data_IF_864974552858
#
_entry.id   IF_864974552858
#
_cell.length_a   1.000
_cell.length_b   1.000
_cell.length_c   1.000
_cell.angle_alpha   90.00
_cell.angle_beta   90.00
_cell.angle_gamma   90.00
#
_symmetry.space_group_name_H-M   'P 1'
#
loop_
_entity.id
_entity.type
_entity.pdbx_description
1 polymer ?
#
# COMPACT_ATOMS: atom_id res chain seq x y z
N UNK A 1 6.07 14.71 52.38
CA UNK A 1 6.69 13.65 51.68
C UNK A 1 6.49 13.71 50.60
N UNK A 2 7.13 14.01 49.43
CA UNK A 2 6.21 13.91 47.59
C UNK A 2 6.12 12.45 47.82
N UNK A 3 5.08 11.69 47.27
CA UNK A 3 5.14 10.26 46.90
C UNK A 3 6.12 9.68 45.75
N UNK A 4 7.37 9.98 45.78
CA UNK A 4 7.90 10.17 44.30
C UNK A 4 8.21 8.14 44.16
N UNK A 5 6.74 7.68 43.71
CA UNK A 5 7.25 5.91 43.61
C UNK A 5 5.79 5.86 42.88
N UNK A 6 5.86 6.71 41.36
CA UNK A 6 5.13 6.09 40.89
C UNK A 6 5.25 5.93 39.05
N UNK A 7 4.69 4.83 38.39
CA UNK A 7 4.71 4.74 36.72
C UNK A 7 4.38 5.23 36.21
N UNK A 8 4.69 6.81 35.23
CA UNK A 8 3.85 7.07 34.43
C UNK A 8 3.58 6.95 32.94
N UNK A 9 2.63 6.68 32.61
CA UNK A 9 2.14 6.50 31.00
C UNK A 9 1.42 7.60 30.55
N UNK A 10 2.22 7.67 29.29
CA UNK A 10 2.52 8.47 28.26
C UNK A 10 1.87 7.98 26.77
N UNK A 11 0.66 8.31 26.46
CA UNK A 11 0.06 7.88 25.29
C UNK A 11 0.56 8.67 24.02
N UNK A 12 1.41 8.81 23.02
CA UNK A 12 2.15 9.35 22.89
C UNK A 12 2.26 9.11 20.54
N UNK A 13 1.29 10.10 20.02
CA UNK A 13 1.17 9.91 18.84
C UNK A 13 2.23 9.79 17.63
N UNK A 14 2.75 8.97 16.84
CA UNK A 14 3.59 8.96 16.13
C UNK A 14 3.44 9.86 14.74
N UNK A 15 2.22 10.55 14.57
CA UNK A 15 2.56 11.67 13.50
C UNK A 15 3.25 13.14 14.05
N UNK A 16 3.03 13.01 15.12
CA UNK A 16 3.45 14.24 15.79
C UNK A 16 5.17 15.25 15.04
N UNK A 17 4.82 16.16 14.73
CA UNK A 17 6.41 16.76 13.75
C UNK A 17 7.22 16.50 14.95
N UNK A 18 8.35 16.29 13.99
CA UNK A 18 9.59 16.24 14.95
C UNK A 18 10.78 17.42 14.96
N UNK A 19 9.95 18.66 15.14
CA UNK A 19 10.84 19.61 14.99
C UNK A 19 11.52 20.45 16.27
N UNK A 20 12.36 21.36 16.32
CA UNK A 20 13.53 21.24 17.31
C UNK A 20 12.53 23.55 17.42
N UNK A 21 11.57 23.40 17.41
CA UNK A 21 10.46 24.61 17.91
C UNK A 21 10.09 24.38 19.03
N UNK A 22 10.84 25.64 20.07
CA UNK A 22 9.70 25.34 20.97
C UNK A 22 8.17 25.24 21.05
N UNK A 23 7.56 24.14 21.29
CA UNK A 23 5.89 24.03 21.61
C UNK A 23 5.21 23.99 22.95
N UNK A 24 4.46 23.80 22.86
CA UNK A 24 2.88 23.66 24.16
C UNK A 24 2.64 22.21 24.00
N UNK A 25 2.32 21.51 24.83
CA UNK A 25 1.79 20.05 24.72
C UNK A 25 0.39 20.22 24.95
N UNK A 26 -0.10 19.50 24.46
CA UNK A 26 -1.92 19.54 24.84
C UNK A 26 -2.54 18.27 24.35
N UNK A 27 -3.37 18.02 25.44
CA UNK A 27 -4.23 16.80 25.63
C UNK A 27 -5.23 16.70 26.88
N UNK A 28 -5.39 15.32 27.08
CA UNK A 28 -5.94 15.14 27.90
C UNK A 28 -5.40 14.30 28.87
N UNK A 29 -5.56 14.49 30.38
CA UNK A 29 -5.20 13.84 31.54
C UNK A 29 -5.75 13.12 32.48
N UNK A 30 -5.53 12.02 32.66
CA UNK A 30 -6.43 10.44 32.68
C UNK A 30 -6.80 10.31 34.27
N UNK A 31 -5.25 10.84 34.54
CA UNK A 31 -4.74 10.64 36.14
C UNK A 31 -4.05 11.12 36.53
N UNK A 32 -3.24 11.31 37.71
CA UNK A 32 -2.15 12.22 38.11
C UNK A 32 -0.90 11.60 37.07
N UNK A 33 -0.55 10.18 37.09
CA UNK A 33 0.42 9.92 36.08
C UNK A 33 0.31 9.16 34.85
N UNK A 34 -0.81 9.19 34.35
CA UNK A 34 -1.58 8.82 33.02
C UNK A 34 -2.11 10.05 31.94
N UNK A 35 -1.68 10.49 31.13
CA UNK A 35 -1.25 11.30 30.03
C UNK A 35 -1.30 10.96 28.92
N UNK A 36 -2.33 11.41 28.21
CA UNK A 36 -2.76 11.46 26.57
C UNK A 36 -2.67 12.75 25.56
N UNK A 37 -1.65 12.70 25.09
CA UNK A 37 -1.05 13.63 24.14
C UNK A 37 -1.98 13.53 22.72
N UNK A 38 -2.57 15.06 22.24
CA UNK A 38 -3.25 15.28 21.56
C UNK A 38 -2.45 16.05 20.49
N UNK A 39 -1.88 17.18 20.62
CA UNK A 39 -0.87 17.69 19.94
C UNK A 39 0.03 18.35 20.31
N UNK A 40 1.04 18.86 19.80
CA UNK A 40 2.15 19.98 19.81
C UNK A 40 1.64 21.01 19.43
N UNK A 41 1.39 22.22 19.91
CA UNK A 41 1.40 23.69 19.15
C UNK A 41 2.45 24.20 18.93
N UNK A 42 2.95 24.25 18.16
CA UNK A 42 4.85 25.11 18.08
C UNK A 42 4.54 26.44 18.01
N UNK A 43 5.56 27.27 18.46
CA UNK A 43 5.71 28.73 18.64
C UNK A 43 4.32 29.56 19.39
N UNK A 44 3.92 28.93 20.29
CA UNK A 44 2.69 29.40 21.22
C UNK A 44 3.33 29.52 22.76
N UNK A 45 2.92 30.48 23.37
CA UNK A 45 3.30 30.61 24.95
C UNK A 45 1.85 29.52 25.59
N UNK A 46 2.73 29.13 26.30
CA UNK A 46 1.44 28.11 27.10
C UNK A 46 0.46 28.78 27.82
N UNK A 47 0.65 30.27 28.63
CA UNK A 47 -0.60 30.74 29.28
C UNK A 47 -1.67 30.86 28.27
N UNK A 48 -1.46 31.29 27.23
CA UNK A 48 -2.16 31.49 25.99
C UNK A 48 -3.00 30.41 25.48
N UNK A 49 -2.42 28.72 25.47
CA UNK A 49 -2.71 28.28 25.05
C UNK A 49 -3.78 27.86 25.87
N UNK A 50 -3.82 27.48 27.11
CA UNK A 50 -4.49 27.38 28.21
C UNK A 50 -5.60 28.04 28.49
N UNK A 51 -5.46 29.78 28.55
CA UNK A 51 -6.60 30.47 28.19
C UNK A 51 -7.78 30.21 26.74
N UNK A 52 -6.49 29.70 25.77
CA UNK A 52 -8.10 29.64 24.48
C UNK A 52 -8.48 28.02 24.67
N UNK A 53 -8.04 27.16 25.32
CA UNK A 53 -8.69 26.01 25.76
C UNK A 53 -9.73 26.39 26.45
N UNK A 54 -9.85 27.36 27.73
CA UNK A 54 -10.92 27.44 28.46
C UNK A 54 -12.03 28.14 27.98
N UNK A 55 -11.39 28.87 27.03
CA UNK A 55 -12.63 30.13 26.34
C UNK A 55 -13.17 29.22 25.14
N UNK A 56 -12.49 27.98 24.43
CA UNK A 56 -12.73 27.63 23.60
C UNK A 56 -12.56 28.21 22.33
N UNK A 57 -11.48 29.31 22.11
CA UNK A 57 -11.04 29.48 20.73
C UNK A 57 -10.29 28.77 19.92
N UNK A 58 -10.00 27.67 20.66
CA UNK A 58 -9.39 26.18 19.78
C UNK A 58 -10.22 25.47 19.32
N UNK A 59 -11.36 25.47 19.38
CA UNK A 59 -12.13 24.11 19.20
C UNK A 59 -13.32 25.38 18.18
N UNK A 60 -12.89 26.21 17.57
CA UNK A 60 -13.67 26.99 16.75
C UNK A 60 -14.07 26.53 14.97
N UNK A 61 -15.18 26.43 14.86
CA UNK A 61 -15.31 25.66 13.67
C UNK A 61 -15.20 24.02 13.44
N UNK A 62 -15.81 23.34 14.66
CA UNK A 62 -15.83 22.04 14.59
C UNK A 62 -16.80 21.37 13.99
N UNK A 63 -16.38 20.61 12.88
CA UNK A 63 -17.55 19.38 12.39
C UNK A 63 -18.49 19.12 13.40
N UNK A 64 -18.58 18.53 14.45
CA UNK A 64 -19.47 18.31 14.92
C UNK A 64 -19.40 18.96 16.93
N UNK A 65 -20.46 18.88 17.31
CA UNK A 65 -20.46 19.50 19.07
C UNK A 65 -19.31 19.06 19.52
N UNK A 66 -18.27 19.65 20.37
CA UNK A 66 -17.06 19.05 21.26
C UNK A 66 -17.11 18.69 22.73
N UNK A 67 -18.85 19.24 22.67
CA UNK A 67 -19.32 18.44 23.92
C UNK A 67 -19.01 16.96 23.69
N UNK A 68 -20.17 16.23 23.10
CA UNK A 68 -20.30 15.40 22.62
C UNK A 68 -18.65 14.29 22.18
N UNK A 69 -17.65 15.12 21.92
CA UNK A 69 -16.34 14.57 21.96
C UNK A 69 -15.76 14.49 23.30
N UNK A 70 -15.58 15.00 23.87
CA UNK A 70 -15.54 15.21 24.91
C UNK A 70 -16.19 14.00 26.09
N UNK A 71 -17.39 14.15 26.14
CA UNK A 71 -18.37 12.80 26.66
C UNK A 71 -17.99 11.52 26.15
N UNK A 72 -17.29 11.47 25.12
CA UNK A 72 -16.84 10.24 24.42
C UNK A 72 -15.95 9.99 24.94
N UNK A 73 -14.98 10.77 24.76
CA UNK A 73 -13.47 10.84 26.17
C UNK A 73 -13.45 11.12 27.59
N UNK A 74 -14.55 10.28 27.81
CA UNK A 74 -14.74 10.56 29.41
C UNK A 74 -14.07 11.67 30.01
N UNK A 75 -14.08 13.05 29.63
CA UNK A 75 -13.10 14.06 29.58
C UNK A 75 -14.19 15.83 29.65
N UNK A 76 -13.80 16.76 30.56
CA UNK A 76 -14.54 17.62 30.89
C UNK A 76 -13.57 18.65 29.48
N UNK A 77 -12.75 18.83 29.63
CA UNK A 77 -11.76 19.64 28.29
C UNK A 77 -10.19 19.06 28.44
N UNK A 78 -9.74 19.62 27.57
CA UNK A 78 -7.87 19.36 27.45
C UNK A 78 -7.29 20.62 28.25
N UNK A 79 -5.98 20.05 28.37
CA UNK A 79 -5.11 20.91 29.33
C UNK A 79 -3.84 20.92 28.12
N UNK A 80 -3.31 21.36 29.57
CA UNK A 80 -1.76 22.10 28.37
C UNK A 80 -0.85 20.86 29.26
N UNK A 81 -0.14 19.52 28.99
CA UNK A 81 0.35 19.10 29.85
C UNK A 81 1.69 19.27 30.06
N UNK A 82 2.48 19.93 28.97
CA UNK A 82 3.89 20.16 28.88
C UNK A 82 4.24 21.37 27.88
N UNK A 83 5.72 21.59 27.56
CA UNK A 83 6.51 22.27 27.31
C UNK A 83 7.27 21.36 26.57
N UNK A 84 7.55 21.53 25.19
CA UNK A 84 8.53 20.85 24.01
C UNK A 84 9.87 22.11 23.77
N UNK A 85 10.99 21.05 23.87
CA UNK A 85 12.02 21.86 23.44
C UNK A 85 12.45 23.47 23.81
N UNK A 86 11.75 23.07 25.46
CA UNK A 86 11.88 24.26 26.15
C UNK A 86 13.70 24.42 27.26
N UNK A 87 14.22 25.44 26.97
CA UNK A 87 15.52 25.82 28.04
C UNK A 87 15.20 25.22 29.67
N UNK A 88 16.05 24.62 30.07
CA UNK A 88 16.02 24.23 31.52
C UNK A 88 15.61 24.96 32.30
N UNK A 89 15.84 26.37 32.22
CA UNK A 89 15.65 27.56 33.23
C UNK A 89 14.45 27.68 33.64
N UNK A 90 13.22 27.13 32.85
CA UNK A 90 11.70 27.41 32.91
C UNK A 90 10.90 26.51 34.18
N UNK A 91 11.36 27.07 35.56
CA UNK A 91 10.51 26.38 36.39
C UNK A 91 8.87 25.92 35.91
N UNK A 92 8.95 24.68 35.69
CA UNK A 92 7.75 24.17 35.32
C UNK A 92 6.91 23.72 36.34
N UNK A 93 5.46 23.72 36.81
CA UNK A 93 4.82 23.52 37.69
C UNK A 93 4.99 22.01 37.73
N UNK A 94 4.83 21.23 39.05
CA UNK A 94 5.17 20.25 39.25
C UNK A 94 4.58 19.27 38.42
N UNK A 95 3.16 19.57 37.65
CA UNK A 95 2.33 18.67 36.84
C UNK A 95 2.42 18.72 35.42
N UNK A 96 3.65 19.46 34.55
CA UNK A 96 3.91 20.03 33.51
C UNK A 96 5.34 19.00 33.00
N UNK A 97 4.72 18.04 31.94
CA UNK A 97 5.79 17.34 31.27
C UNK A 97 7.20 18.09 30.30
N UNK A 98 8.32 17.96 30.45
CA UNK A 98 8.80 18.47 29.73
C UNK A 98 9.23 17.53 28.40
N UNK A 99 9.29 18.03 27.66
CA UNK A 99 9.40 16.74 26.25
C UNK A 99 10.76 17.56 25.57
N UNK A 100 11.58 16.70 24.34
CA UNK A 100 12.53 17.44 23.79
C UNK A 100 12.40 15.73 22.71
N UNK A 101 12.13 16.90 21.61
CA UNK A 101 12.00 16.16 19.96
C UNK A 101 13.18 16.89 19.65
N UNK A 102 13.88 15.58 18.34
CA UNK A 102 14.78 16.47 17.62
C UNK A 102 14.44 15.70 16.03
N UNK A 103 14.84 16.11 14.99
CA UNK A 103 14.93 15.50 13.91
C UNK A 103 16.51 14.80 14.19
N UNK A 104 15.86 13.08 14.06
CA UNK A 104 16.84 11.89 14.46
C UNK A 104 16.19 11.10 15.51
N UNK A 105 15.70 11.73 16.68
CA UNK A 105 14.74 10.81 17.77
C UNK A 105 14.05 10.02 16.57
N UNK A 106 13.49 8.66 17.23
CA UNK A 106 12.69 7.68 16.89
C UNK A 106 11.23 8.18 18.23
N UNK A 107 11.64 8.63 19.18
CA UNK A 107 10.88 8.27 20.14
C UNK A 107 11.56 9.91 20.98
N UNK A 108 9.91 10.24 21.45
CA UNK A 108 10.32 11.76 22.18
C UNK A 108 11.16 11.23 24.02
N UNK A 109 12.17 12.06 24.14
CA UNK A 109 12.55 11.98 25.32
C UNK A 109 11.99 12.84 26.15
N UNK A 110 11.43 12.56 27.41
CA UNK A 110 10.41 13.17 28.08
C UNK A 110 11.47 12.54 29.48
N UNK A 111 11.00 14.31 30.58
CA UNK A 111 11.48 14.32 31.22
C UNK A 111 10.15 14.83 32.26
N UNK A 112 10.07 14.27 33.51
CA UNK A 112 9.15 14.76 34.61
C UNK A 112 9.28 14.67 36.19
N UNK A 113 8.79 15.56 36.83
CA UNK A 113 9.65 16.10 38.25
C UNK A 113 8.91 14.83 39.17
N UNK A 114 8.31 14.54 38.88
CA UNK A 114 6.87 13.57 39.91
C UNK A 114 7.08 12.00 39.71
N UNK A 115 7.39 11.70 38.51
CA UNK A 115 7.16 10.36 38.22
C UNK A 115 9.36 10.03 38.27
N UNK A 116 9.93 8.57 38.69
CA UNK A 116 10.63 7.72 38.54
C UNK A 116 10.86 7.04 37.57
N UNK A 117 9.79 6.76 36.83
CA UNK A 117 9.74 5.52 35.31
C UNK A 117 8.61 6.43 34.72
N UNK A 118 9.08 6.02 33.71
CA UNK A 118 8.47 6.70 32.31
C UNK A 118 8.29 5.46 30.91
N UNK A 119 6.88 5.20 31.10
CA UNK A 119 6.72 4.20 29.65
C UNK A 119 5.80 5.12 28.53
N UNK A 120 6.35 5.49 27.69
CA UNK A 120 5.58 5.76 26.50
C UNK A 120 5.10 4.82 25.71
N UNK A 121 3.54 4.80 25.08
CA UNK A 121 2.67 3.78 24.81
C UNK A 121 2.33 4.53 23.02
N UNK A 122 3.30 4.57 22.16
CA UNK A 122 3.45 4.84 21.08
C UNK A 122 2.27 4.26 20.23
N UNK A 123 1.34 5.36 19.45
CA UNK A 123 -0.11 4.61 18.13
C UNK A 123 0.14 5.63 17.47
N UNK A 124 -0.28 4.48 16.31
CA UNK A 124 -0.80 5.48 15.03
C UNK A 124 -2.49 5.76 15.05
N UNK A 125 -2.61 7.18 14.45
CA UNK A 125 -3.99 7.85 14.87
C UNK A 125 -4.76 7.44 13.42
N UNK A 126 -5.71 6.53 13.67
CA UNK A 126 -7.07 6.47 13.02
C UNK A 126 -7.29 7.49 11.98
N UNK A 127 -7.18 7.23 10.62
CA UNK A 127 -7.74 8.16 9.64
C UNK A 127 -9.71 8.06 9.39
N UNK A 128 -10.28 9.22 9.75
CA UNK A 128 -11.31 9.28 9.39
C UNK A 128 -12.01 9.30 8.08
N UNK A 129 -11.30 9.85 7.27
CA UNK A 129 -11.86 10.24 5.77
C UNK A 129 -11.62 8.56 5.36
N UNK A 130 -10.91 7.68 6.31
CA UNK A 130 -10.81 6.05 5.32
C UNK A 130 -11.40 5.25 6.67
N UNK A 131 -12.27 5.50 7.39
CA UNK A 131 -13.62 5.22 7.85
C UNK A 131 -12.93 4.26 9.21
N UNK A 132 -11.86 4.63 9.70
CA UNK A 132 -10.61 3.43 10.33
C UNK A 132 -10.77 3.78 11.67
N UNK A 133 -11.35 2.76 12.70
CA UNK A 133 -11.41 2.84 13.85
C UNK A 133 -10.71 1.96 14.91
N UNK A 134 -10.29 2.19 15.89
CA UNK A 134 -9.81 0.99 16.55
C UNK A 134 -10.93 0.78 17.81
N UNK A 135 -11.11 -0.75 18.20
CA UNK A 135 -11.90 -1.24 19.30
C UNK A 135 -11.45 -1.97 19.53
N UNK A 136 -12.06 -2.25 21.08
CA UNK A 136 -12.11 -3.23 21.94
C UNK A 136 -12.45 -4.94 21.54
N UNK A 137 -13.29 -4.52 20.91
CA UNK A 137 -14.13 -5.79 20.90
C UNK A 137 -14.11 -6.05 19.32
N UNK A 138 -13.51 -7.48 19.14
CA UNK A 138 -13.08 -7.68 17.64
C UNK A 138 -14.33 -7.53 16.77
N UNK A 139 -13.98 -6.96 15.49
CA UNK A 139 -14.87 -7.11 14.25
C UNK A 139 -15.72 -8.39 14.38
N UNK A 140 -17.35 -8.69 14.75
CA UNK A 140 -17.43 -9.73 14.48
C UNK A 140 -17.59 -10.56 12.84
N UNK A 141 -16.54 -11.44 12.73
CA UNK A 141 -16.71 -11.56 11.48
C UNK A 141 -18.26 -12.18 11.20
N UNK A 142 -19.29 -11.38 10.31
CA UNK A 142 -20.42 -11.84 9.68
C UNK A 142 -20.05 -13.29 9.09
N UNK A 143 -19.21 -14.18 9.37
CA UNK A 143 -19.57 -15.37 8.53
C UNK A 143 -20.87 -15.55 9.20
N UNK A 144 -22.05 -15.00 8.44
CA UNK A 144 -23.57 -15.21 8.13
C UNK A 144 -23.44 -16.78 8.36
N UNK A 145 -23.72 -17.52 8.97
CA UNK A 145 -23.90 -18.97 9.52
C UNK A 145 -25.12 -18.69 8.28
N UNK A 146 -25.45 -17.72 7.12
CA UNK A 146 -25.88 -18.68 5.94
C UNK A 146 -25.45 -19.98 5.42
N UNK A 147 -25.48 -20.92 6.58
CA UNK A 147 -26.02 -22.62 6.35
C UNK A 147 -27.38 -21.94 5.27
N UNK A 148 -27.18 -22.12 4.17
CA UNK A 148 -27.60 -21.98 2.71
C UNK A 148 -28.84 -22.00 3.65
N UNK A 149 -30.26 -21.09 3.59
CA UNK A 149 -31.19 -20.90 3.52
C UNK A 149 -31.60 -21.82 2.08
N UNK A 150 -31.47 -23.46 2.47
CA UNK A 150 -32.05 -24.16 0.88
C UNK A 150 -33.38 -24.04 1.03
N UNK A 151 -33.65 -22.47 -0.05
CA UNK A 151 -35.32 -22.65 -0.23
C UNK A 151 -36.19 -24.16 -0.24
N UNK A 152 -36.59 -24.43 0.79
CA UNK A 152 -37.09 -25.70 0.88
C UNK A 152 -38.90 -25.63 0.48
N UNK A 153 -38.69 -26.20 -1.25
CA UNK A 153 -39.90 -26.47 -1.38
C UNK A 153 -40.42 -27.30 -0.23
N UNK A 154 -42.28 -27.15 0.03
CA UNK A 154 -42.52 -27.42 1.28
C UNK A 154 -43.03 -29.00 0.63
N UNK A 155 -42.52 -29.83 1.18
CA UNK A 155 -42.66 -31.61 0.86
C UNK A 155 -41.84 -32.75 1.03
N UNK A 156 -40.47 -32.11 1.21
CA UNK A 156 -39.58 -33.29 1.64
C UNK A 156 -38.39 -32.90 2.55
N UNK A 157 -38.83 -32.62 4.08
CA UNK A 157 -37.49 -32.64 4.87
C UNK A 157 -37.26 -34.25 5.02
N UNK A 158 -35.84 -34.17 4.73
CA UNK A 158 -35.20 -35.62 5.20
C UNK A 158 -34.70 -35.51 6.61
N UNK A 159 -35.56 -35.99 7.40
CA UNK A 159 -35.32 -36.36 8.59
C UNK A 159 -34.18 -36.43 9.09
N UNK A 160 -32.96 -36.46 8.59
CA UNK A 160 -31.80 -36.94 9.14
C UNK A 160 -31.11 -35.54 8.60
N UNK A 161 -31.29 -34.83 7.97
CA UNK A 161 -30.71 -33.32 8.07
C UNK A 161 -30.97 -32.21 9.25
N UNK A 162 -32.19 -32.32 9.80
CA UNK A 162 -32.79 -32.15 10.61
C UNK A 162 -31.88 -32.68 12.10
N UNK A 163 -31.67 -33.73 11.78
CA UNK A 163 -30.95 -34.51 13.40
C UNK A 163 -29.09 -34.43 13.03
N UNK A 164 -29.18 -34.24 12.33
CA UNK A 164 -27.70 -33.57 11.47
C UNK A 164 -27.09 -32.36 12.45
N UNK A 165 -28.19 -31.48 11.78
CA UNK A 165 -28.13 -29.84 12.51
C UNK A 165 -28.18 -30.10 13.98
N UNK A 166 -29.33 -30.92 14.45
CA UNK A 166 -28.90 -30.51 16.34
C UNK A 166 -28.12 -31.35 16.71
N UNK A 167 -27.30 -32.50 16.37
CA UNK A 167 -26.01 -32.99 16.62
C UNK A 167 -24.48 -32.12 16.39
N UNK A 168 -25.13 -31.30 15.55
CA UNK A 168 -23.95 -29.97 14.81
C UNK A 168 -24.06 -28.74 16.10
N UNK A 169 -25.06 -28.45 16.38
CA UNK A 169 -25.62 -26.84 17.47
C UNK A 169 -25.17 -28.25 18.58
N UNK A 170 -25.66 -29.28 19.06
CA UNK A 170 -25.20 -29.62 20.43
C UNK A 170 -23.51 -30.18 20.63
N UNK A 171 -23.04 -29.99 19.53
CA UNK A 171 -21.55 -30.00 19.27
C UNK A 171 -20.80 -28.86 19.80
N UNK A 172 -21.28 -27.77 18.97
CA UNK A 172 -20.60 -26.52 19.03
C UNK A 172 -21.50 -25.95 20.49
N UNK A 173 -22.44 -26.16 20.89
CA UNK A 173 -22.70 -25.85 22.57
C UNK A 173 -21.54 -26.36 23.54
N UNK A 174 -21.58 -27.99 23.55
CA UNK A 174 -20.52 -28.58 23.90
C UNK A 174 -18.93 -27.75 23.79
N UNK A 175 -18.68 -27.38 22.77
CA UNK A 175 -17.55 -26.83 22.46
C UNK A 175 -17.28 -25.73 23.43
N UNK A 176 -18.34 -24.74 23.63
CA UNK A 176 -18.61 -23.43 24.38
C UNK A 176 -18.46 -23.47 25.12
N UNK A 177 -19.15 -24.84 26.20
CA UNK A 177 -19.00 -25.44 27.57
C UNK A 177 -17.53 -25.70 27.76
N UNK A 178 -17.29 -26.66 27.10
CA UNK A 178 -15.35 -26.86 27.46
C UNK A 178 -14.63 -25.11 27.32
N UNK A 179 -14.88 -24.60 26.30
CA UNK A 179 -14.54 -23.18 26.14
C UNK A 179 -14.46 -22.51 27.73
N UNK A 180 -15.27 -22.58 28.27
CA UNK A 180 -15.73 -21.66 29.18
C UNK A 180 -14.72 -22.28 30.75
N UNK A 181 -14.51 -23.68 30.33
CA UNK A 181 -13.24 -24.08 31.12
C UNK A 181 -12.00 -23.88 31.23
N UNK A 182 -11.91 -23.44 29.99
CA UNK A 182 -10.27 -23.12 29.59
C UNK A 182 -10.10 -21.57 29.41
N UNK A 183 -11.48 -20.69 29.63
CA UNK A 183 -11.28 -19.81 29.37
C UNK A 183 -11.17 -18.86 31.05
N UNK A 184 -10.28 -17.74 31.15
CA UNK A 184 -9.98 -18.11 32.62
C UNK A 184 -10.99 -17.10 33.00
N UNK A 185 -11.64 -17.07 33.96
CA UNK A 185 -13.49 -16.57 34.36
C UNK A 185 -12.70 -15.50 34.80
N UNK A 186 -13.97 -14.32 34.31
CA UNK A 186 -14.09 -12.74 34.32
C UNK A 186 -13.32 -12.60 35.87
N UNK A 187 -12.28 -11.86 35.57
CA UNK A 187 -11.71 -11.13 37.05
C UNK A 187 -12.80 -10.18 36.77
N UNK A 188 -12.97 -9.24 37.97
CA UNK A 188 -13.47 -7.77 38.23
C UNK A 188 -12.43 -6.80 37.10
N UNK A 189 -13.35 -5.76 36.30
CA UNK A 189 -12.19 -5.47 35.43
C UNK A 189 -11.02 -4.50 36.17
N UNK A 190 -10.04 -4.82 36.56
CA UNK A 190 -9.08 -3.49 37.05
C UNK A 190 -9.17 -1.97 36.05
N UNK A 191 -9.08 -1.14 37.14
CA UNK A 191 -9.50 0.08 36.95
C UNK A 191 -8.67 0.45 35.68
N UNK A 192 -7.29 -0.01 35.35
CA UNK A 192 -6.53 -0.07 34.38
C UNK A 192 -7.53 -0.57 32.84
N UNK A 193 -8.16 -1.58 32.90
CA UNK A 193 -8.86 -2.36 31.96
C UNK A 193 -10.19 -1.24 31.92
N UNK A 194 -10.91 -0.71 32.61
CA UNK A 194 -12.29 0.44 32.84
C UNK A 194 -11.38 1.45 32.57
N UNK A 195 -10.21 1.77 32.63
CA UNK A 195 -9.85 3.46 31.60
C UNK A 195 -9.97 2.80 30.07
N UNK A 196 -9.27 1.65 29.51
CA UNK A 196 -8.51 1.53 28.33
C UNK A 196 -9.77 1.57 27.26
N UNK A 197 -10.98 1.54 27.46
CA UNK A 197 -12.29 1.92 26.86
C UNK A 197 -11.81 3.17 26.40
N UNK A 198 -12.03 4.09 27.67
CA UNK A 198 -11.89 5.77 27.45
C UNK A 198 -10.43 6.41 26.45
N UNK A 199 -9.27 5.59 26.41
CA UNK A 199 -8.02 5.69 26.11
C UNK A 199 -8.53 5.33 24.71
N UNK A 200 -8.60 3.94 24.04
CA UNK A 200 -9.18 3.84 22.85
C UNK A 200 -10.27 4.75 21.61
N UNK A 201 -11.40 5.50 22.61
CA UNK A 201 -11.71 6.57 22.28
C UNK A 201 -11.21 7.97 22.05
N UNK A 202 -10.61 8.31 23.16
CA UNK A 202 -9.38 8.88 22.88
C UNK A 202 -8.33 9.17 21.65
N UNK A 203 -7.70 7.88 21.65
CA UNK A 203 -7.37 7.75 20.23
C UNK A 203 -8.03 7.70 19.02
N UNK A 204 -9.76 7.42 19.05
CA UNK A 204 -10.26 7.41 18.20
C UNK A 204 -10.47 8.95 17.39
N UNK A 205 -10.95 9.90 18.67
CA UNK A 205 -11.09 11.24 18.46
C UNK A 205 -9.79 11.87 18.25
N UNK A 206 -8.50 11.56 18.23
CA UNK A 206 -7.36 12.01 18.50
C UNK A 206 -7.15 12.75 16.91
N UNK A 207 -7.13 12.60 15.69
CA UNK A 207 -7.04 12.78 14.62
C UNK A 207 -7.77 14.04 14.23
N UNK A 208 -8.99 14.28 14.90
CA UNK A 208 -10.19 15.23 14.80
C UNK A 208 -9.70 16.19 15.13
N UNK A 209 -9.50 15.79 17.14
CA UNK A 209 -8.76 17.17 17.19
C UNK A 209 -7.45 17.77 17.48
N UNK A 210 -6.68 16.90 16.99
CA UNK A 210 -5.15 17.07 16.62
C UNK A 210 -5.33 18.14 14.99
N UNK A 211 -6.53 18.01 14.05
CA UNK A 211 -6.54 18.85 13.25
C UNK A 211 -7.32 20.46 13.29
N UNK A 212 -8.42 19.85 14.30
CA UNK A 212 -9.26 20.98 14.86
C UNK A 212 -8.06 22.08 15.77
N UNK A 213 -7.21 21.61 16.26
CA UNK A 213 -6.24 22.63 17.12
C UNK A 213 -5.20 22.96 15.81
N UNK A 214 -4.60 22.87 15.43
CA UNK A 214 -3.93 22.95 13.96
C UNK A 214 -4.20 24.13 13.39
N UNK A 215 -5.24 23.65 12.93
CA UNK A 215 -6.31 25.16 11.89
C UNK A 215 -6.57 26.36 13.22
N UNK A 216 -6.71 26.04 14.01
CA UNK A 216 -7.08 26.94 14.72
C UNK A 216 -5.66 27.97 15.38
N UNK A 217 -4.97 27.43 15.41
CA UNK A 217 -3.44 27.76 16.15
C UNK A 217 -3.26 29.08 15.74
N UNK A 218 -3.52 29.65 14.47
CA UNK A 218 -3.25 30.98 14.00
C UNK A 218 -4.24 32.44 14.34
N UNK A 219 -4.84 31.74 15.25
CA UNK A 219 -5.97 32.73 16.16
C UNK A 219 -5.27 32.50 17.09
N UNK A 220 -4.05 32.10 17.96
CA UNK A 220 -3.88 32.25 19.18
C UNK A 220 -2.15 32.84 18.76
N UNK A 221 -2.28 34.22 18.77
CA UNK A 221 -1.26 35.23 18.55
C UNK A 221 -0.11 34.47 18.72
N UNK A 222 1.20 34.55 17.45
CA UNK A 222 2.44 34.21 17.70
C UNK A 222 3.21 34.53 18.71
N UNK A 223 3.94 33.80 19.73
CA UNK A 223 4.80 34.25 20.58
C UNK A 223 5.85 35.02 19.44
N UNK A 224 6.30 36.12 19.87
CA UNK A 224 7.61 37.03 19.48
C UNK A 224 8.45 35.65 19.53
N UNK A 225 9.23 35.41 18.22
CA UNK A 225 10.04 34.68 17.93
C UNK A 225 11.42 35.64 18.15
N UNK A 226 12.22 35.21 18.92
CA UNK A 226 13.70 35.71 19.26
C UNK A 226 14.04 36.02 18.00
N UNK A 227 14.68 37.45 17.54
CA UNK A 227 14.99 38.24 16.42
C UNK A 227 15.54 36.69 15.59
N UNK A 228 15.20 36.39 14.54
CA UNK A 228 15.82 35.13 13.94
C UNK A 228 17.22 35.85 12.99
N UNK A 229 18.50 35.28 13.42
CA UNK A 229 19.16 35.58 12.55
C UNK A 229 19.14 35.65 10.93
N UNK A 230 19.61 36.84 10.33
CA UNK A 230 19.26 37.55 8.93
C UNK A 230 19.51 36.42 7.86
N UNK A 231 20.59 35.60 8.14
CA UNK A 231 20.77 33.88 7.62
C UNK A 231 19.65 33.18 7.65
N UNK A 232 19.25 32.79 8.61
CA UNK A 232 18.26 32.02 8.76
C UNK A 232 16.59 32.03 8.48
N UNK A 233 16.29 33.22 8.14
CA UNK A 233 15.42 34.03 7.70
C UNK A 233 15.64 33.78 5.81
N UNK A 234 16.75 33.80 5.39
CA UNK A 234 16.69 33.91 4.24
C UNK A 234 16.53 32.06 3.70
N UNK A 235 17.67 31.35 4.07
CA UNK A 235 17.44 29.82 4.37
C UNK A 235 15.71 29.65 4.29
N UNK A 236 14.64 29.76 5.53
CA UNK A 236 13.87 29.12 5.35
C UNK A 236 12.52 29.97 3.91
N UNK A 237 13.22 31.38 3.82
CA UNK A 237 12.19 31.31 2.59
C UNK A 237 12.89 30.99 1.24
N UNK A 238 14.07 30.53 1.59
CA UNK A 238 14.69 29.78 0.24
C UNK A 238 14.21 28.38 -0.13
N UNK A 239 14.06 27.72 1.12
CA UNK A 239 13.29 25.99 1.02
C UNK A 239 12.07 26.11 0.85
N UNK A 240 10.92 27.22 1.52
CA UNK A 240 9.49 27.51 1.10
C UNK A 240 9.20 27.39 -0.16
N UNK A 241 9.89 28.27 -1.04
CA UNK A 241 10.18 28.89 -2.15
C UNK A 241 10.02 28.53 -3.10
N UNK A 242 11.33 27.24 -2.69
CA UNK A 242 11.57 25.88 -3.75
C UNK A 242 10.35 24.90 -3.74
N UNK A 243 9.79 24.25 -2.77
CA UNK A 243 8.97 23.52 -2.50
C UNK A 243 7.66 23.84 -3.04
N UNK A 244 7.38 25.35 -2.73
CA UNK A 244 6.26 25.96 -3.74
C UNK A 244 6.28 25.42 -5.16
N UNK A 245 7.28 25.98 -5.82
CA UNK A 245 7.48 25.93 -7.36
C UNK A 245 7.79 25.21 -7.74
N UNK A 246 8.31 23.56 -7.10
CA UNK A 246 8.37 22.45 -7.35
C UNK A 246 7.10 21.93 -7.33
N UNK A 247 5.97 22.03 -6.56
CA UNK A 247 4.69 21.59 -6.38
C UNK A 247 4.09 22.25 -7.79
N UNK A 248 4.12 23.43 -7.79
CA UNK A 248 3.47 24.51 -9.31
C UNK A 248 4.18 23.97 -10.55
N UNK A 249 5.56 23.47 -10.41
CA UNK A 249 5.71 22.88 -12.08
C UNK A 249 5.46 21.39 -11.82
N UNK A 250 5.29 20.61 -10.86
CA UNK A 250 4.21 19.19 -11.32
C UNK A 250 3.06 19.43 -11.28
N UNK A 251 2.62 20.26 -10.81
CA UNK A 251 0.85 20.12 -11.39
C UNK A 251 1.23 21.11 -12.95
N UNK A 252 1.78 21.36 -13.39
CA UNK A 252 1.62 22.16 -14.68
C UNK A 252 1.99 21.20 -15.75
N UNK A 253 3.32 19.82 -15.24
CA UNK A 253 3.32 18.86 -15.80
C UNK A 253 2.40 17.99 -15.66
N UNK A 254 1.67 18.01 -14.86
CA UNK A 254 0.89 16.75 -14.27
C UNK A 254 -1.04 17.02 -15.61
N UNK A 255 -1.28 18.74 -15.48
CA UNK A 255 -2.04 19.58 -16.49
C UNK A 255 -1.74 19.23 -17.75
N UNK A 256 -0.69 19.51 -18.26
CA UNK A 256 -0.34 20.07 -19.60
C UNK A 256 -0.11 18.93 -20.15
N UNK A 257 1.19 18.14 -19.64
CA UNK A 257 2.45 17.44 -20.33
C UNK A 257 1.78 15.45 -20.40
N UNK A 258 1.08 15.35 -19.50
CA UNK A 258 0.48 14.26 -19.40
C UNK A 258 -0.26 13.88 -20.20
N UNK A 259 -1.54 14.83 -21.04
CA UNK A 259 -2.83 14.43 -21.66
C UNK A 259 -1.91 14.70 -22.77
N UNK A 260 -1.10 15.30 -23.27
CA UNK A 260 -0.43 15.59 -24.63
C UNK A 260 0.51 14.11 -25.14
N UNK A 261 1.40 13.69 -23.84
CA UNK A 261 2.02 12.36 -23.85
C UNK A 261 0.56 11.48 -24.32
N UNK A 262 0.10 11.24 -22.99
CA UNK A 262 -1.33 10.30 -23.66
C UNK A 262 -2.25 10.07 -24.99
N UNK A 263 -1.94 11.84 -25.46
CA UNK A 263 -3.06 11.29 -27.10
C UNK A 263 -1.75 10.94 -27.62
N UNK A 264 -0.59 11.16 -27.95
CA UNK A 264 0.75 11.25 -28.70
C UNK A 264 0.46 9.45 -28.21
N UNK A 265 0.38 9.07 -27.23
CA UNK A 265 0.67 7.24 -27.05
C UNK A 265 -0.40 6.63 -28.04
N UNK A 266 -1.55 6.92 -28.10
CA UNK A 266 -2.95 6.43 -28.56
C UNK A 266 -2.75 6.98 -30.01
N UNK A 267 -2.34 7.70 -30.35
CA UNK A 267 -1.86 8.32 -31.71
C UNK A 267 -1.45 7.02 -32.49
N UNK A 268 0.25 6.87 -32.07
CA UNK A 268 1.07 5.81 -31.68
C UNK A 268 0.67 4.55 -31.60
N UNK A 269 0.06 4.16 -31.12
CA UNK A 269 -0.69 2.56 -31.06
C UNK A 269 -1.91 2.64 -32.24
N UNK A 270 -2.48 3.25 -32.44
CA UNK A 270 -3.29 3.69 -33.74
C UNK A 270 -2.78 3.50 -34.90
N UNK A 271 -1.53 4.01 -35.04
CA UNK A 271 -0.37 4.08 -36.05
C UNK A 271 0.25 2.69 -36.64
N UNK A 272 0.37 2.46 -35.36
CA UNK A 272 1.54 0.88 -35.66
C UNK A 272 0.07 -0.31 -36.16
N UNK A 273 -0.99 0.02 -35.43
CA UNK A 273 -2.32 -1.19 -35.70
C UNK A 273 -2.25 -0.59 -37.61
N UNK A 274 -2.59 0.16 -37.86
CA UNK A 274 -2.77 0.65 -39.40
C UNK A 274 -1.45 -0.56 -40.05
N UNK A 275 -0.38 0.07 -40.01
CA UNK A 275 0.72 -0.30 -40.29
C UNK A 275 0.62 -1.98 -40.69
N UNK A 276 0.04 -2.60 -39.25
CA UNK A 276 0.37 -3.97 -39.22
C UNK A 276 -0.65 -4.60 -40.17
N UNK A 277 -2.40 -3.98 -40.15
CA UNK A 277 -3.23 -4.16 -41.21
C UNK A 277 -2.60 -4.37 -42.72
N UNK A 278 -2.41 -2.85 -42.85
CA UNK A 278 -1.37 -2.72 -44.18
C UNK A 278 -0.31 -3.47 -44.41
N UNK A 279 0.25 -4.42 -43.90
CA UNK A 279 1.32 -5.40 -43.78
C UNK A 279 0.57 -6.42 -44.18
N UNK A 280 -0.66 -7.22 -43.08
CA UNK A 280 -1.72 -8.06 -43.56
C UNK A 280 -1.79 -8.14 -44.90
N UNK A 281 -2.95 -7.03 -45.34
CA UNK A 281 -3.65 -6.61 -46.50
C UNK A 281 -2.54 -6.86 -47.46
N UNK A 282 -0.95 -6.33 -47.48
CA UNK A 282 -0.03 -6.44 -48.93
C UNK A 282 0.31 -8.31 -48.70
N UNK A 283 0.56 -9.01 -47.82
CA UNK A 283 0.60 -10.44 -47.58
C UNK A 283 -0.45 -11.14 -48.27
N UNK A 284 -1.84 -10.48 -48.24
CA UNK A 284 -3.11 -11.28 -48.44
C UNK A 284 -3.16 -10.58 -50.15
N UNK A 285 -2.71 -9.33 -51.00
CA UNK A 285 -3.16 -8.66 -51.98
C UNK A 285 -2.53 -10.17 -53.21
N UNK A 286 -3.51 -10.07 -53.68
CA UNK A 286 -3.48 -10.58 -55.02
C UNK A 286 -3.49 -10.05 -56.42
N UNK A 287 -2.66 -9.50 -56.97
CA UNK A 287 -2.31 -9.03 -58.25
C UNK A 287 -3.15 -9.85 -59.33
N UNK A 288 -3.32 -10.99 -59.43
CA UNK A 288 -4.01 -11.39 -60.23
C UNK A 288 -4.94 -12.66 -60.24
N UNK A 289 -6.51 -13.15 -60.72
CA UNK A 289 -7.06 -14.11 -60.23
C UNK A 289 -6.67 -15.58 -60.29
N UNK A 290 -5.31 -15.78 -60.94
CA UNK A 290 -4.52 -16.86 -61.02
C UNK A 290 -3.40 -17.86 -60.27
N UNK A 291 -2.68 -16.37 -59.27
CA UNK A 291 -1.60 -17.21 -58.58
C UNK A 291 -2.27 -16.79 -57.12
N UNK A 292 -1.44 -18.69 -56.92
CA UNK A 292 -1.60 -18.22 -55.28
C UNK A 292 -1.25 -17.38 -53.93
N UNK A 293 -1.57 -16.97 -53.08
CA UNK A 293 -1.38 -15.82 -52.60
C UNK A 293 -0.05 -15.71 -51.30
N UNK A 294 0.49 -14.63 -51.22
CA UNK A 294 1.80 -15.05 -50.83
C UNK A 294 2.42 -14.95 -49.10
N UNK A 295 0.75 -16.25 -48.80
CA UNK A 295 0.98 -16.93 -47.55
C UNK A 295 0.99 -18.29 -48.09
N UNK A 296 0.42 -18.96 -49.34
CA UNK A 296 0.34 -19.70 -49.96
C UNK A 296 2.45 -20.27 -50.66
N UNK A 297 2.78 -19.51 -50.86
CA UNK A 297 4.07 -19.18 -51.64
C UNK A 297 4.90 -19.78 -50.32
N UNK A 298 4.75 -19.10 -48.96
CA UNK A 298 5.57 -19.11 -47.58
C UNK A 298 5.09 -20.47 -47.03
N UNK A 299 4.15 -20.90 -47.27
CA UNK A 299 3.79 -21.98 -46.92
C UNK A 299 4.14 -23.26 -47.71
N UNK A 300 4.62 -23.20 -49.02
CA UNK A 300 5.15 -24.17 -49.82
C UNK A 300 6.70 -23.52 -49.27
N UNK A 301 7.30 -22.93 -49.66
CA UNK A 301 8.55 -22.53 -49.36
C UNK A 301 9.15 -23.26 -48.04
N UNK A 302 8.18 -23.77 -47.16
CA UNK A 302 8.33 -24.43 -45.66
C UNK A 302 8.09 -25.22 -45.90
N UNK A 303 7.46 -26.37 -46.93
CA UNK A 303 6.84 -27.53 -47.31
C UNK A 303 8.21 -28.08 -48.07
N UNK A 304 8.58 -26.75 -48.91
CA UNK A 304 10.15 -27.68 -49.42
C UNK A 304 11.45 -27.76 -48.50
N UNK A 305 11.69 -26.55 -47.61
CA UNK A 305 12.61 -26.53 -46.65
C UNK A 305 12.43 -28.01 -45.71
N UNK A 306 11.35 -28.42 -45.31
CA UNK A 306 11.16 -29.82 -44.41
C UNK A 306 11.47 -30.89 -45.46
N UNK A 307 11.04 -30.96 -46.63
CA UNK A 307 10.84 -31.84 -47.64
C UNK A 307 12.81 -31.92 -48.11
N UNK A 308 13.64 -31.10 -48.45
CA UNK A 308 15.06 -30.86 -48.23
C UNK A 308 15.34 -31.37 -46.98
N UNK A 309 15.30 -30.91 -46.01
CA UNK A 309 16.02 -31.36 -44.40
C UNK A 309 15.91 -33.05 -44.58
N UNK A 310 14.48 -33.61 -44.52
CA UNK A 310 14.04 -34.72 -44.86
C UNK A 310 15.53 -35.71 -45.50
N UNK A 311 15.27 -34.80 -46.91
CA UNK A 311 15.97 -35.22 -47.77
C UNK A 311 17.80 -35.83 -47.23
N UNK A 312 18.38 -34.47 -46.63
CA UNK A 312 19.44 -34.49 -45.99
C UNK A 312 19.76 -35.36 -44.95
N UNK A 313 18.63 -35.74 -44.65
CA UNK A 313 18.76 -37.09 -43.18
C UNK A 313 18.64 -38.51 -44.19
N UNK A 314 18.06 -38.80 -45.26
CA UNK A 314 18.11 -40.21 -45.89
C UNK A 314 19.61 -40.65 -45.72
N UNK A 315 19.67 -42.48 -44.97
CA UNK A 315 20.98 -42.48 -44.67
C UNK A 315 21.69 -43.05 -46.12
N UNK A 316 22.78 -42.53 -46.27
CA UNK A 316 23.76 -42.62 -47.39
C UNK A 316 24.83 -43.90 -46.55
N UNK A 317 24.24 -45.04 -46.24
CA UNK A 317 24.58 -45.88 -45.57
C UNK A 317 24.34 -47.32 -46.56
N UNK A 318 25.26 -47.99 -47.23
CA UNK A 318 26.16 -48.94 -47.72
C UNK A 318 25.27 -50.42 -47.34
N UNK A 319 24.87 -50.70 -48.77
CA UNK A 319 24.53 -52.42 -48.59
C UNK A 319 25.62 -52.97 -49.28
N UNK A 320 26.04 -53.99 -47.83
CA UNK A 320 27.00 -54.94 -48.47
C UNK A 320 26.11 -55.66 -49.02
N UNK A 321 27.31 -56.96 -49.92
CA UNK A 321 26.49 -57.60 -50.74
C UNK A 321 26.04 -58.59 -49.82
N UNK A 322 24.79 -59.47 -50.57
CA UNK A 322 24.59 -61.11 -50.76
C UNK A 322 24.16 -61.03 -51.65
N UNK A 323 25.01 -61.51 -52.57
CA UNK A 323 24.32 -62.22 -53.81
C UNK A 323 22.92 -63.70 -53.66
N UNK A 324 22.20 -63.57 -54.22
CA UNK A 324 21.62 -64.36 -55.06
C UNK A 324 20.12 -64.00 -55.68
N UNK A 325 20.41 -64.92 -57.43
CA UNK A 325 19.48 -64.60 -58.27
C UNK A 325 18.42 -63.03 -58.72
N UNK A 326 18.94 -62.72 -59.38
CA UNK A 326 18.30 -61.82 -60.79
C UNK A 326 17.73 -62.59 -61.63
N UNK A 327 16.49 -62.54 -62.59
CA UNK A 327 16.80 -62.43 -64.01
C UNK A 327 16.14 -61.37 -64.35
N UNK A 328 16.82 -59.82 -64.84
CA UNK A 328 16.93 -60.11 -66.33
C UNK A 328 15.94 -59.50 -66.79
N UNK A 329 16.05 -57.49 -66.94
CA UNK A 329 15.57 -57.03 -68.39
C UNK A 329 16.69 -55.78 -68.40
N UNK A 330 17.70 -55.63 -69.50
CA UNK A 330 18.24 -54.42 -69.68
C UNK A 330 17.66 -53.31 -70.10
N UNK A 331 18.76 -52.36 -69.53
CA UNK A 331 19.52 -50.82 -70.51
C UNK A 331 18.50 -49.73 -70.42
N UNK A 332 19.44 -48.60 -70.46
CA UNK A 332 20.38 -47.94 -70.05
C UNK A 332 20.45 -46.27 -70.30
N UNK A 333 21.84 -46.37 -69.98
CA UNK A 333 21.97 -44.72 -70.28
C UNK A 333 21.72 -43.49 -69.11
N UNK A 334 22.75 -42.61 -68.31
CA UNK A 334 24.04 -42.57 -68.66
C UNK A 334 24.66 -40.92 -68.53
N UNK A 335 25.08 -40.75 -67.71
CA UNK A 335 25.84 -39.45 -67.40
C UNK A 335 25.28 -37.98 -67.28
N UNK A 336 25.27 -37.44 -66.14
CA UNK A 336 26.49 -36.97 -65.78
C UNK A 336 26.38 -36.35 -64.31
N UNK A 337 27.43 -36.18 -64.46
CA UNK A 337 28.26 -35.72 -62.76
C UNK A 337 29.02 -34.50 -63.35
N UNK A 338 29.28 -33.52 -62.87
CA UNK A 338 29.71 -32.39 -62.52
C UNK A 338 29.09 -30.80 -62.26
N UNK A 339 29.52 -31.10 -61.18
CA UNK A 339 29.92 -29.81 -61.10
C UNK A 339 29.27 -29.16 -59.10
N UNK A 340 30.34 -29.35 -58.35
CA UNK A 340 30.44 -28.79 -57.01
C UNK A 340 31.47 -27.46 -57.12
N UNK A 341 31.32 -26.41 -56.47
CA UNK A 341 32.34 -25.95 -55.22
C UNK A 341 31.48 -25.71 -54.18
N UNK A 342 32.67 -26.14 -53.22
CA UNK A 342 32.92 -25.64 -51.98
C UNK A 342 32.56 -24.26 -51.46
N UNK A 343 32.30 -24.06 -50.38
CA UNK A 343 32.59 -22.57 -49.82
C UNK A 343 30.70 -22.08 -48.91
N UNK A 344 30.54 -22.71 -47.65
CA UNK A 344 30.70 -21.77 -46.60
C UNK A 344 30.02 -21.86 -45.22
N UNK A 345 30.81 -23.00 -44.50
CA UNK A 345 30.73 -23.82 -43.46
C UNK A 345 31.16 -22.84 -42.22
N UNK A 346 30.28 -21.80 -41.43
CA UNK A 346 30.48 -20.55 -40.92
C UNK A 346 29.47 -19.50 -40.46
N UNK A 347 28.26 -19.80 -40.59
CA UNK A 347 27.56 -18.80 -40.17
C UNK A 347 26.01 -19.14 -39.71
N UNK A 348 26.44 -20.55 -38.86
CA UNK A 348 25.06 -21.35 -38.31
C UNK A 348 25.41 -20.83 -36.62
N UNK A 349 26.31 -21.11 -36.25
CA UNK A 349 26.11 -20.78 -34.75
C UNK A 349 25.88 -19.52 -34.15
N UNK A 350 25.40 -18.09 -35.13
CA UNK A 350 24.95 -17.05 -34.49
C UNK A 350 23.54 -16.79 -34.77
N UNK A 351 22.79 -17.62 -35.34
CA UNK A 351 21.60 -17.39 -35.36
C UNK A 351 20.89 -17.93 -33.91
N UNK A 352 21.09 -19.29 -33.20
CA UNK A 352 20.60 -19.92 -32.50
C UNK A 352 20.45 -19.17 -30.87
N UNK A 353 21.04 -18.00 -30.74
CA UNK A 353 21.25 -17.33 -29.83
C UNK A 353 20.29 -15.94 -29.48
N UNK A 354 19.98 -15.85 -31.07
CA UNK A 354 18.61 -14.40 -31.33
C UNK A 354 17.41 -14.99 -31.06
N UNK A 355 17.08 -16.24 -31.15
CA UNK A 355 15.61 -16.52 -30.96
C UNK A 355 14.98 -16.69 -29.22
N UNK A 356 15.82 -17.07 -28.63
CA UNK A 356 15.44 -16.84 -27.74
C UNK A 356 15.29 -15.90 -26.27
N UNK A 357 15.86 -14.77 -27.05
CA UNK A 357 15.24 -13.56 -26.32
C UNK A 357 14.36 -12.53 -27.11
N UNK A 358 13.83 -13.26 -27.93
CA UNK A 358 12.24 -12.64 -28.14
C UNK A 358 10.92 -13.53 -27.69
N UNK A 359 11.18 -14.33 -26.84
CA UNK A 359 10.25 -15.16 -26.42
C UNK A 359 10.06 -14.53 -25.30
N UNK A 360 10.70 -13.82 -24.38
CA UNK A 360 10.25 -13.40 -22.94
C UNK A 360 9.56 -12.15 -22.71
N UNK A 361 9.76 -11.69 -24.23
CA UNK A 361 9.05 -10.02 -24.22
C UNK A 361 7.81 -10.27 -24.97
N UNK A 362 7.17 -11.00 -24.99
CA UNK A 362 6.11 -11.75 -25.87
C UNK A 362 4.78 -12.19 -24.43
N UNK A 363 5.58 -12.40 -23.84
CA UNK A 363 5.30 -13.27 -22.44
C UNK A 363 4.13 -11.77 -21.50
N UNK A 364 5.39 -10.80 -21.44
CA UNK A 364 5.29 -9.15 -20.41
C UNK A 364 4.21 -8.62 -20.72
N UNK A 365 3.84 -8.36 -22.19
CA UNK A 365 2.87 -7.53 -23.03
C UNK A 365 1.60 -7.91 -22.58
N UNK A 366 1.56 -9.47 -22.43
CA UNK A 366 -0.03 -9.80 -22.74
C UNK A 366 -0.79 -9.76 -20.92
N UNK A 367 0.40 -9.98 -19.99
CA UNK A 367 -0.33 -9.95 -19.06
C UNK A 367 -0.44 -8.15 -18.14
N UNK A 368 -0.29 -7.16 -18.72
CA UNK A 368 -0.29 -5.44 -18.39
C UNK A 368 -1.58 -5.18 -19.45
N UNK A 369 -2.15 -5.85 -20.49
CA UNK A 369 -3.47 -5.33 -20.51
C UNK A 369 -4.73 -6.08 -20.05
N UNK A 370 -4.58 -7.09 -18.90
CA UNK A 370 -5.34 -8.00 -18.60
C UNK A 370 -6.30 -7.56 -17.01
N UNK A 371 -5.48 -6.07 -16.87
CA UNK A 371 -5.47 -5.98 -15.60
C UNK A 371 -6.12 -3.98 -15.14
N UNK A 372 -7.02 -3.50 -16.83
CA UNK A 372 -7.56 -2.35 -16.90
C UNK A 372 -8.99 -2.49 -17.13
N UNK A 373 -9.69 -3.66 -16.98
CA UNK A 373 -10.74 -4.01 -16.76
C UNK A 373 -11.25 -5.20 -16.04
N UNK A 374 -11.69 -4.61 -15.07
CA UNK A 374 -11.92 -5.80 -13.89
C UNK A 374 -12.80 -4.77 -12.78
#
# INVERSE_FOLDING_TARGET
MPDQDGLMRIFWPQDIPRTESQGVVVGWRNSGLDVFVVAILEDVDAKNVENALKVGTLYRNSSHPISHIFELCGQSSMQVLGLTNAPSKIEIDHLQIRVTVRPGLKVPQICCARASTIQIIMFERPLPTRMQYISLNPISLALGDKAEKSIHIPGSVDAEEELQEMRARKKTQGLVEKLKYHTVVKHPPSQKELALARIVNQVNCSWEMHELLQKNISLIGTRSRRSLSVSERVVESATTMRDAIIVYIWQLITLYLYPIIRRAFVIGLICHRIVAEMFLQVLEWRAQPHYAALKDISATAQQIEIRLQQFCYWPMQRSPATFETFPEHRRGLGCLNRLCPKHTSRRLVKCARSQSARSTFASLVIVASGQILG
#
